data_IF_025275515480
#
_entry.id   IF_025275515480
#
_cell.length_a   1.000
_cell.length_b   1.000
_cell.length_c   1.000
_cell.angle_alpha   90.00
_cell.angle_beta   90.00
_cell.angle_gamma   90.00
#
_symmetry.space_group_name_H-M   'P 1'
#
loop_
_entity.id
_entity.type
_entity.pdbx_description
1 polymer ?
#
# COMPACT_ATOMS: atom_id res chain seq x y z
N UNK A 1 13.94 -52.46 -21.03
CA UNK A 1 12.89 -51.36 -20.41
C UNK A 1 13.33 -51.18 -18.98
N UNK A 2 13.28 -52.26 -18.04
CA UNK A 2 13.22 -51.63 -17.00
C UNK A 2 14.78 -51.45 -16.45
N UNK A 3 15.53 -51.45 -17.20
CA UNK A 3 17.32 -50.75 -16.93
C UNK A 3 17.25 -49.66 -17.11
N UNK A 4 16.45 -49.01 -18.66
CA UNK A 4 16.46 -47.37 -18.72
C UNK A 4 16.03 -46.64 -17.77
N UNK A 5 14.75 -47.32 -17.54
CA UNK A 5 13.83 -46.76 -16.18
C UNK A 5 14.43 -46.21 -14.78
N UNK A 6 15.62 -46.69 -14.37
CA UNK A 6 16.26 -46.73 -13.27
C UNK A 6 17.76 -45.22 -14.04
N UNK A 7 17.99 -45.48 -14.83
CA UNK A 7 19.02 -44.26 -15.26
C UNK A 7 18.05 -43.21 -15.71
N UNK A 8 16.98 -43.21 -16.16
CA UNK A 8 16.45 -42.17 -16.61
C UNK A 8 15.82 -41.35 -14.67
N UNK A 9 15.88 -42.42 -14.23
CA UNK A 9 14.88 -41.84 -12.46
C UNK A 9 16.40 -41.25 -12.08
N UNK A 10 17.41 -42.11 -12.31
CA UNK A 10 18.83 -41.28 -11.31
C UNK A 10 19.08 -40.04 -12.18
N UNK A 11 19.21 -39.32 -13.61
CA UNK A 11 19.35 -38.34 -14.10
C UNK A 11 18.32 -37.30 -13.44
N UNK A 12 16.72 -37.58 -13.34
CA UNK A 12 15.82 -36.61 -12.99
C UNK A 12 16.22 -36.20 -11.39
N UNK A 13 16.79 -37.53 -10.53
CA UNK A 13 17.36 -37.09 -9.30
C UNK A 13 18.21 -36.29 -9.21
N UNK A 14 19.34 -36.15 -10.40
CA UNK A 14 20.65 -35.52 -9.88
C UNK A 14 20.30 -33.67 -10.64
N UNK A 15 18.91 -33.42 -11.65
CA UNK A 15 18.69 -32.53 -11.87
C UNK A 15 18.38 -31.11 -10.76
N UNK A 16 17.62 -31.91 -9.63
CA UNK A 16 16.98 -30.98 -8.04
C UNK A 16 17.94 -30.35 -7.37
N UNK A 17 19.79 -30.16 -7.77
CA UNK A 17 21.28 -29.74 -7.08
C UNK A 17 21.80 -28.55 -7.78
N UNK A 18 21.06 -27.78 -8.98
CA UNK A 18 21.53 -26.43 -9.31
C UNK A 18 20.56 -25.23 -9.10
N UNK A 19 19.78 -24.68 -7.86
CA UNK A 19 19.21 -23.33 -8.03
C UNK A 19 19.38 -23.11 -6.05
N UNK A 20 20.48 -23.30 -5.83
CA UNK A 20 21.27 -22.99 -4.78
C UNK A 20 22.14 -22.21 -4.44
N UNK A 21 22.13 -20.97 -5.37
CA UNK A 21 23.21 -19.71 -5.04
C UNK A 21 22.30 -18.41 -5.96
N UNK A 22 21.61 -17.80 -5.59
CA UNK A 22 21.20 -16.46 -6.18
C UNK A 22 20.33 -15.52 -4.86
N UNK A 23 20.10 -14.97 -3.90
CA UNK A 23 19.95 -14.17 -3.31
C UNK A 23 20.34 -13.10 -4.15
N UNK A 24 20.11 -12.61 -4.89
CA UNK A 24 19.90 -10.88 -5.32
C UNK A 24 19.39 -10.69 -4.41
N UNK A 25 19.78 -10.14 -3.02
CA UNK A 25 19.17 -8.71 -2.38
C UNK A 25 19.04 -7.60 -3.64
N UNK A 26 18.26 -7.51 -4.26
CA UNK A 26 17.61 -5.98 -4.72
C UNK A 26 17.25 -5.63 -3.51
N UNK A 27 18.50 -4.65 -3.96
CA UNK A 27 18.50 -2.90 -3.02
C UNK A 27 17.26 -2.72 -3.58
N UNK A 28 16.16 -2.76 -2.06
CA UNK A 28 14.86 -2.31 -2.39
C UNK A 28 15.93 -0.25 -2.36
N UNK A 29 14.90 0.06 -3.15
CA UNK A 29 15.29 1.93 -3.37
C UNK A 29 14.85 2.27 -2.30
N UNK A 30 15.65 3.00 -1.63
CA UNK A 30 15.28 3.60 0.05
C UNK A 30 14.23 4.52 -0.16
N UNK A 31 13.24 4.55 0.32
CA UNK A 31 11.90 5.08 0.46
C UNK A 31 11.95 6.74 0.46
N UNK A 32 12.90 7.00 0.35
CA UNK A 32 13.31 8.51 -0.40
C UNK A 32 13.13 8.72 -1.58
N UNK A 33 13.37 7.30 -2.31
CA UNK A 33 13.68 7.74 -4.21
C UNK A 33 12.00 6.96 -4.86
N UNK A 34 11.68 6.26 -3.73
CA UNK A 34 9.93 5.57 -4.01
C UNK A 34 8.94 6.78 -4.37
N UNK A 35 8.62 7.79 -5.24
CA UNK A 35 7.63 8.60 -5.42
C UNK A 35 7.93 9.97 -5.86
N UNK A 36 9.52 10.89 -6.36
CA UNK A 36 10.18 11.59 -5.73
C UNK A 36 9.64 12.44 -7.23
N UNK A 37 8.86 11.52 -8.70
CA UNK A 37 8.54 12.63 -9.57
C UNK A 37 7.91 11.48 -10.50
N UNK A 38 7.16 10.72 -10.04
CA UNK A 38 5.39 10.63 -10.52
C UNK A 38 4.21 11.42 -10.71
N UNK A 39 4.23 11.53 -11.97
CA UNK A 39 3.25 11.96 -12.13
C UNK A 39 1.86 11.56 -12.87
N UNK A 40 0.45 11.72 -12.27
CA UNK A 40 -0.44 10.89 -12.67
C UNK A 40 -1.08 11.13 -13.52
N UNK A 41 -1.51 10.38 -14.54
CA UNK A 41 -2.18 10.75 -15.74
C UNK A 41 -3.97 11.67 -15.56
N UNK A 42 -4.57 11.90 -15.86
CA UNK A 42 -5.98 12.41 -15.55
C UNK A 42 -7.26 11.06 -15.46
N UNK A 43 -6.98 10.20 -16.27
CA UNK A 43 -7.84 8.88 -16.25
C UNK A 43 -6.88 8.24 -14.63
N UNK A 44 -6.39 8.38 -14.83
CA UNK A 44 -5.56 7.44 -12.94
C UNK A 44 -5.77 8.11 -12.00
N UNK A 45 -5.97 9.72 -12.42
CA UNK A 45 -6.58 10.69 -11.05
C UNK A 45 -8.22 10.68 -10.88
N UNK A 46 -8.64 10.42 -12.19
CA UNK A 46 -9.96 10.12 -12.32
C UNK A 46 -10.60 8.82 -11.54
N UNK A 47 -9.67 7.85 -11.75
CA UNK A 47 -10.15 6.21 -10.91
C UNK A 47 -9.37 6.36 -9.42
N UNK A 48 -8.44 7.24 -9.07
CA UNK A 48 -8.18 7.41 -7.61
C UNK A 48 -9.61 8.35 -6.96
N UNK A 49 -9.95 9.68 -7.59
CA UNK A 49 -11.01 10.56 -6.99
C UNK A 49 -12.57 9.48 -6.63
N UNK A 50 -12.75 8.88 -8.13
CA UNK A 50 -14.04 8.04 -7.52
C UNK A 50 -13.60 6.90 -6.72
N UNK A 51 -12.92 6.15 -6.23
CA UNK A 51 -12.24 5.59 -4.79
C UNK A 51 -12.38 6.07 -4.24
N UNK A 52 -11.77 7.50 -3.88
CA UNK A 52 -11.53 7.96 -2.50
C UNK A 52 -13.23 8.60 -2.03
N UNK A 53 -13.84 8.76 -3.33
CA UNK A 53 -15.36 8.65 -2.90
C UNK A 53 -16.53 8.13 -2.48
N UNK A 54 -15.74 6.96 -3.04
CA UNK A 54 -16.62 5.24 -2.42
C UNK A 54 -16.15 5.46 -0.91
N UNK A 55 -14.88 5.47 -0.73
CA UNK A 55 -14.22 5.20 0.98
C UNK A 55 -14.83 5.98 1.89
N UNK A 56 -15.12 7.80 1.13
CA UNK A 56 -15.93 8.60 2.16
C UNK A 56 -17.47 8.14 2.43
N UNK A 57 -18.31 8.22 1.13
CA UNK A 57 -19.94 7.58 1.65
C UNK A 57 -19.35 6.68 2.92
N UNK A 58 -18.61 5.22 2.31
CA UNK A 58 -18.71 4.02 3.50
C UNK A 58 -18.23 4.60 5.04
N UNK A 59 -17.22 5.76 4.95
CA UNK A 59 -16.84 5.93 6.06
C UNK A 59 -18.19 6.90 7.19
N UNK A 60 -18.98 7.83 5.72
CA UNK A 60 -20.30 8.55 6.21
C UNK A 60 -21.02 7.17 7.03
N UNK A 61 -21.46 6.12 6.31
CA UNK A 61 -22.18 4.74 6.60
C UNK A 61 -21.85 4.24 8.18
N UNK A 62 -20.25 4.13 8.19
CA UNK A 62 -19.29 3.69 9.33
C UNK A 62 -19.91 4.56 10.64
N UNK A 63 -19.79 5.65 10.27
CA UNK A 63 -19.85 6.73 11.76
C UNK A 63 -20.72 6.38 12.30
N UNK A 64 -22.06 6.59 11.07
CA UNK A 64 -23.63 6.51 11.31
C UNK A 64 -23.95 5.30 12.50
N UNK A 65 -23.06 4.26 12.02
CA UNK A 65 -23.46 2.90 13.01
C UNK A 65 -22.57 3.02 14.21
N UNK A 66 -21.58 3.42 14.03
CA UNK A 66 -21.02 4.20 15.64
C UNK A 66 -21.74 5.10 16.60
N UNK A 67 -22.44 5.91 15.59
CA UNK A 67 -23.48 6.71 16.68
C UNK A 67 -24.71 5.79 16.65
N UNK A 68 -25.05 5.02 16.42
CA UNK A 68 -26.19 3.87 16.51
C UNK A 68 -26.18 2.70 17.44
N UNK A 69 -24.58 2.82 17.65
CA UNK A 69 -24.58 1.47 18.63
C UNK A 69 -23.84 2.31 19.76
N UNK A 70 -23.65 3.77 19.85
CA UNK A 70 -23.83 4.82 20.82
C UNK A 70 -21.83 4.47 21.61
N UNK A 71 -20.98 4.10 20.62
CA UNK A 71 -19.81 4.37 20.62
C UNK A 71 -19.28 5.78 20.59
N UNK A 72 -19.53 6.14 19.34
CA UNK A 72 -19.71 7.92 18.99
C UNK A 72 -20.85 8.87 19.69
N UNK A 73 -20.77 9.93 19.86
CA UNK A 73 -21.55 10.73 19.85
C UNK A 73 -21.48 11.12 18.86
N UNK A 74 -22.80 12.10 18.08
CA UNK A 74 -23.11 12.71 16.91
C UNK A 74 -22.17 14.08 16.49
N UNK A 75 -21.49 14.85 17.32
CA UNK A 75 -20.79 15.88 17.24
C UNK A 75 -19.48 15.07 16.79
N UNK A 76 -18.84 13.86 17.39
CA UNK A 76 -17.56 13.18 17.22
C UNK A 76 -17.32 12.63 15.89
N UNK A 77 -18.59 12.02 15.49
CA UNK A 77 -19.13 11.66 14.08
C UNK A 77 -18.79 12.91 12.92
N UNK A 78 -19.84 14.05 13.28
CA UNK A 78 -19.65 14.97 12.20
C UNK A 78 -18.07 15.45 11.95
N UNK A 79 -17.21 15.84 13.41
CA UNK A 79 -15.89 16.35 13.52
C UNK A 79 -15.06 15.49 12.94
N UNK A 80 -15.22 14.21 12.67
CA UNK A 80 -14.11 13.07 12.07
C UNK A 80 -14.60 12.99 10.91
N UNK A 81 -15.97 13.22 10.48
CA UNK A 81 -16.14 13.41 8.63
C UNK A 81 -15.86 14.52 8.42
N UNK A 82 -15.98 15.85 9.14
CA UNK A 82 -15.45 17.38 8.73
C UNK A 82 -13.51 16.57 8.50
N UNK A 83 -12.74 16.51 8.67
CA UNK A 83 -11.42 16.03 8.88
C UNK A 83 -11.03 15.12 7.62
N UNK A 84 -12.00 14.06 6.97
CA UNK A 84 -11.99 13.02 6.09
C UNK A 84 -12.00 14.23 5.06
N UNK A 85 -13.30 15.03 4.87
CA UNK A 85 -13.45 15.71 3.68
C UNK A 85 -12.40 16.40 3.23
N UNK A 86 -12.49 17.38 4.53
CA UNK A 86 -10.41 18.38 4.29
C UNK A 86 -9.50 17.58 3.55
N UNK A 87 -9.21 16.42 4.13
CA UNK A 87 -8.57 15.39 3.63
C UNK A 87 -8.65 15.30 2.41
N UNK A 88 -9.57 14.93 1.87
CA UNK A 88 -9.91 14.95 0.68
C UNK A 88 -9.46 16.29 -0.37
N UNK A 89 -10.30 16.95 -0.70
CA UNK A 89 -9.99 18.21 -1.02
C UNK A 89 -8.63 18.35 -0.87
N UNK A 90 -7.35 17.83 0.30
CA UNK A 90 -6.18 18.67 -0.10
C UNK A 90 -5.51 17.41 -0.85
N UNK A 91 -6.71 15.96 -1.07
CA UNK A 91 -5.20 14.80 -2.09
C UNK A 91 -6.25 15.71 -3.51
N UNK A 92 -7.34 16.10 -3.76
CA UNK A 92 -7.65 16.62 -5.29
C UNK A 92 -6.80 17.43 -5.29
N UNK A 93 -6.78 18.47 -4.55
CA UNK A 93 -5.86 19.80 -5.03
C UNK A 93 -3.99 19.17 -5.26
N UNK A 94 -3.88 18.14 -4.67
CA UNK A 94 -2.24 17.43 -5.24
C UNK A 94 -2.02 16.60 -6.20
N UNK A 95 -3.29 16.16 -7.12
CA UNK A 95 -3.40 15.18 -7.87
C UNK A 95 -3.03 13.70 -7.11
N UNK A 96 -4.11 13.69 -6.42
CA UNK A 96 -4.20 12.50 -5.66
C UNK A 96 -2.66 11.58 -4.60
N UNK A 97 -1.56 12.19 -5.06
CA UNK A 97 -0.89 12.19 -4.48
C UNK A 97 0.09 12.58 -2.97
N UNK A 98 -0.36 11.33 -2.27
CA UNK A 98 -0.14 11.41 -0.92
C UNK A 98 1.19 12.33 -0.02
N UNK A 99 0.98 13.11 0.39
CA UNK A 99 2.74 13.67 0.99
C UNK A 99 2.90 12.60 2.39
N UNK A 100 3.50 11.94 1.87
CA UNK A 100 3.94 10.99 2.70
C UNK A 100 5.25 11.77 3.92
N UNK A 101 5.13 12.31 4.96
CA UNK A 101 6.02 12.98 5.11
C UNK A 101 6.82 12.20 5.69
N UNK A 102 8.26 12.24 5.32
CA UNK A 102 9.08 10.72 5.76
C UNK A 102 9.47 12.03 7.46
N UNK A 103 8.95 11.79 8.61
CA UNK A 103 9.84 12.24 9.38
C UNK A 103 10.26 10.95 10.32
N UNK A 104 11.32 10.98 9.41
CA UNK A 104 12.79 10.48 10.01
C UNK A 104 13.08 11.77 11.30
N UNK A 105 12.60 11.33 11.90
CA UNK A 105 13.28 11.80 13.24
C UNK A 105 14.73 11.26 13.31
N UNK A 106 15.51 12.12 13.25
CA UNK A 106 16.94 12.04 13.58
C UNK A 106 17.48 11.88 15.05
N UNK A 107 16.96 10.96 15.42
CA UNK A 107 16.73 10.30 17.13
C UNK A 107 17.99 9.58 17.32
N UNK A 108 19.40 10.11 16.37
CA UNK A 108 20.13 9.33 16.86
C UNK A 108 21.72 9.99 15.92
N UNK A 109 22.08 11.78 16.31
CA UNK A 109 22.86 11.96 16.11
C UNK A 109 23.36 12.97 17.37
N UNK A 110 23.06 13.08 18.43
CA UNK A 110 23.50 13.62 19.45
C UNK A 110 23.74 12.59 20.84
N UNK A 111 25.08 11.85 20.46
CA UNK A 111 25.84 11.04 21.67
C UNK A 111 26.99 11.49 21.60
#
# INVERSE_FOLDING_TARGET
MLRFSKIIMLMVLLACFGLGAGHAFAEEPSSLERGKNTQLTEEQQKELENLHTEILDLRKELMEKYVEYGIFSKEQAEDYLSHMESRFERLKQNGFIPHWHWKVKERGKEQ
#
